data_IF_256831976317
#
_entry.id   IF_256831976317
#
_cell.length_a   1.000
_cell.length_b   1.000
_cell.length_c   1.000
_cell.angle_alpha   90.00
_cell.angle_beta   90.00
_cell.angle_gamma   90.00
#
_symmetry.space_group_name_H-M   'P 1'
#
loop_
_entity.id
_entity.type
_entity.pdbx_description
1 polymer ?
#
# COMPACT_ATOMS: atom_id res chain seq x y z
N UNK A 1 -28.33 -3.44 -17.37
CA UNK A 1 -28.34 -3.94 -16.51
C UNK A 1 -26.89 -5.05 -16.09
N UNK A 2 -26.36 -5.48 -15.44
CA UNK A 2 -24.63 -5.87 -15.10
C UNK A 2 -23.57 -4.80 -15.48
N UNK A 3 -23.52 -3.96 -14.41
CA UNK A 3 -22.54 -3.54 -13.78
C UNK A 3 -21.53 -4.57 -13.26
N UNK A 4 -21.25 -5.34 -12.89
CA UNK A 4 -20.10 -6.07 -12.14
C UNK A 4 -19.37 -5.33 -11.33
N UNK A 5 -19.77 -5.03 -10.14
CA UNK A 5 -18.61 -4.39 -9.05
C UNK A 5 -17.82 -5.07 -8.54
N UNK A 6 -17.00 -4.69 -9.57
CA UNK A 6 -15.33 -5.77 -8.99
C UNK A 6 -15.40 -4.53 -7.60
N UNK A 7 -14.22 -5.50 -6.69
CA UNK A 7 -14.47 -4.93 -5.84
C UNK A 7 -13.03 -3.66 -6.07
N UNK A 8 -13.36 -2.64 -5.87
CA UNK A 8 -12.48 -1.37 -6.02
C UNK A 8 -11.83 -1.06 -4.59
N UNK A 9 -11.00 -1.92 -4.27
CA UNK A 9 -9.54 -1.88 -3.64
C UNK A 9 -9.34 0.24 -3.94
N UNK A 10 -10.44 0.79 -3.13
CA UNK A 10 -10.11 2.12 -3.70
C UNK A 10 -8.38 2.78 -3.35
N UNK A 11 -7.70 2.49 -4.58
CA UNK A 11 -6.58 3.65 -5.01
C UNK A 11 -7.23 5.17 -5.45
N UNK A 12 -7.83 5.57 -4.12
CA UNK A 12 -7.94 6.78 -4.56
C UNK A 12 -6.53 7.86 -5.28
N UNK A 13 -6.74 8.06 -6.76
CA UNK A 13 -6.05 9.05 -7.38
C UNK A 13 -5.99 10.27 -6.46
N UNK A 14 -5.32 11.07 -5.94
CA UNK A 14 -5.57 12.30 -5.45
C UNK A 14 -5.04 13.51 -6.55
N UNK A 15 -5.61 13.93 -6.88
CA UNK A 15 -5.01 14.98 -8.07
C UNK A 15 -4.71 16.02 -7.40
N UNK A 16 -3.55 16.14 -6.67
CA UNK A 16 -3.29 18.06 -6.20
C UNK A 16 -2.81 18.83 -6.97
N UNK A 17 -4.29 19.82 -6.98
CA UNK A 17 -3.75 20.78 -7.77
C UNK A 17 -3.09 21.98 -7.11
N UNK A 18 -2.15 22.83 -7.60
CA UNK A 18 -1.71 23.71 -6.84
C UNK A 18 -1.99 24.69 -7.57
N UNK A 19 -3.28 25.74 -6.74
CA UNK A 19 -4.12 26.54 -7.17
C UNK A 19 -3.33 27.69 -5.99
N UNK A 20 -2.23 28.80 -6.19
CA UNK A 20 -1.89 30.21 -5.64
C UNK A 20 -2.88 31.04 -5.51
N UNK A 21 -3.76 30.73 -4.23
CA UNK A 21 -4.79 31.70 -4.02
C UNK A 21 -3.81 32.49 -2.50
N UNK A 22 -4.38 33.59 -2.66
CA UNK A 22 -4.26 34.72 -1.62
C UNK A 22 -4.29 34.26 -0.29
N UNK A 23 -3.54 34.00 0.80
CA UNK A 23 -3.63 34.19 2.30
C UNK A 23 -5.05 34.80 2.70
N UNK A 24 -5.86 33.99 3.24
CA UNK A 24 -6.84 34.74 4.60
C UNK A 24 -6.81 34.26 5.98
N UNK A 25 -6.18 34.58 7.13
CA UNK A 25 -5.42 33.78 8.39
C UNK A 25 -7.08 32.70 8.59
N UNK A 26 -7.14 31.23 8.73
CA UNK A 26 -7.80 30.79 9.66
C UNK A 26 -6.54 30.01 10.86
N UNK A 27 -7.30 31.01 11.43
CA UNK A 27 -6.69 30.50 13.15
C UNK A 27 -7.11 28.99 13.45
N UNK A 28 -6.30 28.20 13.34
CA UNK A 28 -6.74 26.60 13.60
C UNK A 28 -6.41 26.86 15.32
N UNK A 29 -7.02 26.34 16.37
CA UNK A 29 -6.40 26.44 17.64
C UNK A 29 -5.19 25.07 17.83
N UNK A 30 -4.52 25.27 18.88
CA UNK A 30 -3.82 24.72 19.52
C UNK A 30 -3.97 22.93 19.46
N UNK A 31 -3.93 22.23 18.57
CA UNK A 31 -3.61 20.52 18.72
C UNK A 31 -2.86 20.30 19.92
N UNK A 32 -3.44 19.83 21.10
CA UNK A 32 -3.02 18.88 21.78
C UNK A 32 -1.89 17.91 21.09
N UNK A 33 -0.84 17.85 21.08
CA UNK A 33 0.13 16.49 20.61
C UNK A 33 -0.33 15.17 22.16
N UNK A 34 -1.62 14.89 21.45
CA UNK A 34 -1.10 13.26 22.16
C UNK A 34 -0.35 12.29 22.15
N UNK A 35 -0.08 11.62 23.08
CA UNK A 35 1.11 10.54 22.27
C UNK A 35 1.11 9.57 21.44
N UNK A 36 1.57 9.72 20.50
CA UNK A 36 1.31 9.01 19.60
C UNK A 36 1.23 7.09 20.25
N UNK A 37 0.81 6.53 19.45
CA UNK A 37 1.10 4.80 19.30
C UNK A 37 1.09 4.46 18.03
N UNK A 38 2.27 4.06 18.02
CA UNK A 38 3.19 3.24 16.50
C UNK A 38 2.67 2.20 16.06
N UNK A 39 1.28 1.20 17.08
CA UNK A 39 0.90 0.10 16.38
C UNK A 39 -0.88 0.21 15.74
N UNK A 40 -0.82 1.75 15.86
CA UNK A 40 -2.30 2.07 15.68
C UNK A 40 -1.84 2.99 14.28
N UNK A 41 -2.81 2.25 12.95
CA UNK A 41 -2.04 3.34 11.78
C UNK A 41 -3.96 3.64 11.30
N UNK A 42 -3.98 4.57 10.31
CA UNK A 42 -4.94 4.41 9.49
C UNK A 42 -4.57 4.97 8.42
N UNK A 43 -5.53 4.44 7.34
CA UNK A 43 -5.25 4.64 6.07
C UNK A 43 -6.32 5.66 5.98
N UNK A 44 -5.32 7.12 5.30
CA UNK A 44 -5.58 8.60 5.25
C UNK A 44 -6.10 9.29 3.77
N UNK A 45 -7.46 9.14 4.24
CA UNK A 45 -7.84 9.32 2.03
C UNK A 45 -8.35 10.59 2.47
N UNK A 46 -8.65 11.86 1.77
CA UNK A 46 -8.86 13.36 0.90
C UNK A 46 -10.92 12.93 0.70
N UNK A 47 -11.65 13.84 1.25
CA UNK A 47 -12.74 13.29 1.23
C UNK A 47 -13.38 13.33 -0.48
N UNK A 48 -12.61 13.65 -1.28
CA UNK A 48 -12.67 14.45 -2.81
C UNK A 48 -11.47 14.18 -3.67
N UNK A 49 -11.87 13.48 -4.51
CA UNK A 49 -10.00 13.33 -5.70
C UNK A 49 -9.42 14.23 -6.10
N UNK A 50 -10.30 15.72 -5.55
CA UNK A 50 -9.22 16.96 -5.72
C UNK A 50 -8.84 17.75 -4.60
N UNK A 51 -8.12 17.98 -3.74
CA UNK A 51 -7.92 18.96 -2.33
C UNK A 51 -7.00 19.61 -2.95
N UNK A 52 -6.99 21.01 -2.24
CA UNK A 52 -5.61 21.91 -2.46
C UNK A 52 -4.62 21.46 -0.96
N UNK A 53 -3.64 22.17 -1.30
CA UNK A 53 -2.09 21.71 -0.24
C UNK A 53 -2.39 22.10 1.50
N UNK A 54 -3.23 22.78 1.18
CA UNK A 54 -3.98 23.85 2.52
C UNK A 54 -4.54 22.27 2.90
N UNK A 55 -5.54 21.69 2.41
CA UNK A 55 -6.61 21.39 2.92
C UNK A 55 -5.97 19.46 3.22
N UNK A 56 -5.15 19.35 2.58
CA UNK A 56 -4.92 17.74 2.83
C UNK A 56 -3.77 18.04 3.66
N UNK A 57 -3.13 18.64 4.11
CA UNK A 57 -2.43 19.58 5.68
C UNK A 57 -3.29 19.41 6.91
N UNK A 58 -4.25 19.78 6.56
CA UNK A 58 -5.43 19.89 7.92
C UNK A 58 -5.66 18.37 8.00
N UNK A 59 -5.93 17.42 6.79
CA UNK A 59 -6.19 16.36 7.11
C UNK A 59 -6.01 15.10 7.63
N UNK A 60 -4.43 15.48 7.13
CA UNK A 60 -3.41 14.95 8.05
C UNK A 60 -2.97 14.89 9.49
N UNK A 61 -2.62 16.43 9.76
CA UNK A 61 -2.53 16.63 10.70
C UNK A 61 -3.93 16.84 12.37
N UNK A 62 -5.15 16.37 11.41
CA UNK A 62 -6.37 15.92 12.23
C UNK A 62 -6.50 14.38 12.59
N UNK A 63 -5.58 13.73 11.36
CA UNK A 63 -5.75 12.55 12.07
C UNK A 63 -4.52 12.21 12.64
N UNK A 64 -3.80 12.67 12.42
CA UNK A 64 -2.39 12.51 13.64
C UNK A 64 -2.97 12.99 14.89
N UNK A 65 -4.18 13.95 15.24
CA UNK A 65 -4.28 14.34 16.47
C UNK A 65 -5.45 13.08 17.16
N UNK A 66 -5.13 12.16 16.74
CA UNK A 66 -6.30 10.76 17.09
C UNK A 66 -5.30 10.35 17.70
N UNK A 67 -3.81 10.62 17.73
CA UNK A 67 -2.90 9.60 18.69
C UNK A 67 -2.13 8.10 17.50
N UNK A 68 -3.07 8.57 16.47
CA UNK A 68 -2.08 7.34 15.58
C UNK A 68 -0.71 8.05 15.68
N UNK A 69 0.19 6.52 15.54
CA UNK A 69 1.63 6.59 15.13
C UNK A 69 2.02 6.44 13.87
N UNK A 70 1.41 6.23 13.24
CA UNK A 70 1.68 5.04 11.41
C UNK A 70 0.37 5.82 10.76
N UNK A 71 0.68 5.79 9.26
CA UNK A 71 0.21 5.93 8.11
C UNK A 71 0.42 4.47 7.12
N UNK A 72 -1.01 4.12 6.34
CA UNK A 72 -1.18 3.03 5.66
C UNK A 72 -1.17 3.56 4.77
N UNK A 73 0.39 3.80 3.63
CA UNK A 73 0.22 4.26 1.93
C UNK A 73 0.22 3.00 1.63
N UNK A 74 -0.72 3.21 0.38
CA UNK A 74 -0.75 2.65 -0.91
C UNK A 74 -0.26 3.00 -1.71
N UNK A 75 0.95 2.43 -2.41
CA UNK A 75 1.99 2.94 -4.30
C UNK A 75 1.49 1.81 -5.06
N UNK A 76 1.01 2.37 -6.32
CA UNK A 76 1.08 1.94 -7.39
C UNK A 76 2.12 1.76 -8.07
N UNK A 77 3.00 0.83 -8.64
CA UNK A 77 4.14 1.04 -9.55
C UNK A 77 4.23 1.81 -10.73
N UNK A 78 2.69 1.82 -11.29
CA UNK A 78 2.60 2.56 -12.56
C UNK A 78 2.21 4.26 -11.97
N UNK A 79 2.17 4.54 -11.34
CA UNK A 79 2.47 5.84 -10.41
C UNK A 79 3.84 6.38 -10.26
N UNK A 80 4.24 5.64 -9.19
CA UNK A 80 5.54 5.62 -9.63
C UNK A 80 7.26 5.37 -10.24
N UNK A 81 6.94 4.64 -11.52
CA UNK A 81 7.39 4.33 -12.24
C UNK A 81 6.65 4.63 -13.64
N UNK A 82 6.15 5.70 -14.17
CA UNK A 82 5.13 5.58 -15.00
C UNK A 82 5.95 5.43 -16.29
N UNK A 83 7.25 5.48 -16.42
CA UNK A 83 8.01 5.46 -17.54
C UNK A 83 9.08 4.06 -17.09
N UNK A 84 10.13 3.69 -18.08
CA UNK A 84 10.99 2.73 -17.31
C UNK A 84 12.22 3.42 -16.78
N UNK A 85 12.65 3.70 -15.59
CA UNK A 85 13.82 4.01 -14.63
C UNK A 85 13.55 5.50 -14.66
N UNK A 86 11.90 6.04 -15.03
CA UNK A 86 12.04 7.63 -14.44
C UNK A 86 10.74 7.65 -13.48
N UNK A 87 11.42 8.10 -12.71
CA UNK A 87 10.49 7.66 -11.32
C UNK A 87 9.64 9.48 -11.20
N UNK A 88 8.19 9.14 -10.80
CA UNK A 88 7.35 10.30 -10.41
C UNK A 88 6.94 10.34 -9.27
N UNK A 89 7.74 11.29 -8.05
CA UNK A 89 7.65 11.51 -7.03
C UNK A 89 6.61 12.41 -6.73
N UNK A 90 5.79 13.01 -7.14
CA UNK A 90 5.01 14.38 -7.27
C UNK A 90 4.33 14.04 -6.14
N UNK A 91 3.42 13.38 -6.23
CA UNK A 91 2.08 13.25 -4.85
C UNK A 91 2.75 12.36 -4.12
N UNK A 92 3.72 11.35 -4.08
CA UNK A 92 4.40 10.51 -2.64
C UNK A 92 5.02 11.50 -2.17
N UNK A 93 5.88 12.79 -2.39
CA UNK A 93 6.23 13.32 -1.80
C UNK A 93 5.87 14.24 -0.63
N UNK A 94 4.26 14.69 -1.27
CA UNK A 94 3.63 15.55 -0.78
C UNK A 94 3.22 14.60 0.72
N UNK A 95 2.41 12.90 0.65
CA UNK A 95 1.90 12.11 1.23
C UNK A 95 2.94 11.60 2.38
N UNK A 96 4.32 11.70 2.47
CA UNK A 96 5.50 10.82 2.97
C UNK A 96 5.93 12.36 3.42
N UNK A 97 5.49 13.37 3.07
CA UNK A 97 6.25 14.87 3.72
C UNK A 97 5.77 15.15 4.62
N UNK A 98 3.51 15.22 4.46
CA UNK A 98 2.78 14.83 5.64
C UNK A 98 3.02 14.12 6.58
N UNK A 99 3.00 13.13 6.42
CA UNK A 99 3.49 11.89 7.27
C UNK A 99 4.48 12.02 8.42
N UNK A 100 5.73 12.71 7.74
CA UNK A 100 6.96 13.33 8.41
C UNK A 100 6.85 14.27 9.23
N UNK A 101 5.75 15.43 8.55
CA UNK A 101 5.72 16.55 9.69
C UNK A 101 5.01 16.29 10.51
N UNK A 102 4.44 15.09 10.65
CA UNK A 102 2.94 14.85 11.66
C UNK A 102 3.62 13.43 12.59
N UNK A 103 5.50 12.75 12.18
CA UNK A 103 5.59 11.96 12.99
C UNK A 103 4.97 10.87 12.89
N UNK A 104 4.41 10.55 11.72
CA UNK A 104 3.86 9.05 11.67
C UNK A 104 5.05 8.39 11.08
N UNK A 105 5.03 7.22 11.11
CA UNK A 105 5.69 5.94 10.37
C UNK A 105 4.56 5.27 9.34
N UNK A 106 5.09 4.93 8.27
CA UNK A 106 4.77 4.48 7.40
C UNK A 106 4.66 2.98 6.95
N UNK A 107 3.05 2.51 6.96
CA UNK A 107 3.25 0.76 6.65
C UNK A 107 3.06 1.23 4.95
N UNK A 108 3.91 0.84 4.26
CA UNK A 108 4.22 0.48 2.50
C UNK A 108 2.96 -0.27 1.69
N UNK A 109 1.88 -0.17 1.18
CA UNK A 109 1.16 -1.39 0.44
C UNK A 109 1.94 -1.08 -1.02
N UNK A 110 3.08 -2.25 -1.39
CA UNK A 110 3.16 -2.15 -2.53
C UNK A 110 2.61 -3.18 -3.46
N UNK A 111 1.47 -3.35 -3.78
CA UNK A 111 0.43 -4.57 -3.76
C UNK A 111 1.37 -4.79 -5.51
N UNK A 112 2.20 -5.73 -5.89
CA UNK A 112 2.01 -6.60 -6.61
C UNK A 112 1.15 -7.81 -7.08
N UNK A 113 0.45 -8.10 -5.93
CA UNK A 113 -0.53 -8.77 -5.86
C UNK A 113 -1.68 -7.98 -5.14
N UNK A 114 -2.87 -7.88 -5.67
CA UNK A 114 -3.97 -6.70 -5.21
C UNK A 114 -5.57 -7.77 -5.48
N UNK A 115 -6.01 -8.65 -4.27
CA UNK A 115 -7.33 -9.53 -4.30
C UNK A 115 -6.70 -10.76 -5.39
N UNK A 116 -7.64 -10.94 -6.07
CA UNK A 116 -7.59 -11.37 -7.83
C UNK A 116 -6.59 -11.19 -8.74
N UNK A 117 -6.21 -10.17 -8.26
CA UNK A 117 -5.13 -9.34 -9.84
C UNK A 117 -4.03 -9.40 -9.21
N UNK A 118 -2.96 -8.86 -10.30
CA UNK A 118 -1.65 -8.48 -10.51
C UNK A 118 -1.56 -6.51 -10.93
N UNK A 119 -0.72 -6.19 -10.28
CA UNK A 119 -0.39 -4.88 -10.59
C UNK A 119 -1.50 -3.85 -9.60
N UNK A 120 -1.61 -2.47 -10.32
CA UNK A 120 -1.32 -2.29 -11.67
C UNK A 120 0.05 -2.00 -11.84
N UNK A 121 0.52 -2.48 -12.68
CA UNK A 121 1.98 -2.29 -13.33
C UNK A 121 1.66 -0.92 -14.78
N UNK A 122 3.04 -0.48 -14.82
CA UNK A 122 3.63 0.39 -16.04
C UNK A 122 2.79 -0.17 -16.85
N UNK A 123 2.23 1.05 -18.15
CA UNK A 123 2.15 0.37 -18.88
C UNK A 123 3.51 -0.42 -19.70
N UNK A 124 4.88 0.11 -19.60
CA UNK A 124 5.76 -0.53 -20.45
C UNK A 124 6.38 -2.14 -19.43
N UNK A 125 5.62 -2.32 -18.79
CA UNK A 125 5.29 -3.89 -18.32
C UNK A 125 3.80 -4.36 -18.95
N UNK A 126 3.24 -4.01 -18.69
CA UNK A 126 2.12 -4.57 -18.99
C UNK A 126 0.99 -5.38 -18.41
N UNK A 127 0.91 -6.50 -18.64
CA UNK A 127 0.20 -7.60 -17.56
C UNK A 127 0.58 -8.64 -17.97
N UNK A 128 2.17 -8.51 -17.15
CA UNK A 128 2.68 -10.04 -16.75
C UNK A 128 1.78 -11.17 -15.91
N UNK A 129 2.21 -12.70 -16.14
CA UNK A 129 1.82 -13.11 -15.21
C UNK A 129 3.06 -13.02 -14.09
N UNK A 130 2.41 -13.60 -13.25
CA UNK A 130 3.14 -13.87 -12.06
C UNK A 130 4.49 -14.22 -12.00
N UNK A 131 5.23 -14.90 -12.82
CA UNK A 131 6.12 -15.90 -13.28
C UNK A 131 7.65 -15.15 -14.15
N UNK A 132 6.33 -13.86 -14.63
CA UNK A 132 7.50 -13.07 -15.58
C UNK A 132 7.42 -11.41 -14.66
N UNK A 133 7.28 -11.53 -13.66
CA UNK A 133 7.65 -10.05 -12.93
C UNK A 133 9.07 -9.93 -12.74
N UNK A 134 10.10 -9.27 -12.89
CA UNK A 134 11.05 -9.08 -13.65
C UNK A 134 11.89 -8.84 -11.54
N UNK A 135 12.36 -9.93 -11.16
CA UNK A 135 12.90 -9.60 -10.07
C UNK A 135 13.48 -8.40 -9.65
N UNK A 136 14.60 -7.95 -10.22
CA UNK A 136 15.60 -6.95 -10.41
C UNK A 136 14.81 -5.47 -10.34
N UNK A 137 13.77 -5.68 -10.95
CA UNK A 137 12.87 -4.20 -11.72
C UNK A 137 12.17 -4.17 -10.29
N UNK A 138 11.62 -5.07 -9.80
CA UNK A 138 10.71 -4.92 -8.29
C UNK A 138 11.71 -4.44 -7.07
N UNK A 139 12.57 -5.02 -6.81
CA UNK A 139 13.70 -4.28 -6.34
C UNK A 139 14.49 -2.97 -6.23
N UNK A 140 14.48 -2.65 -7.56
CA UNK A 140 15.12 -1.40 -7.99
C UNK A 140 13.75 -0.42 -7.49
N UNK A 141 12.69 -0.32 -7.84
CA UNK A 141 11.19 0.25 -7.75
C UNK A 141 11.25 0.66 -5.57
N UNK A 142 11.09 -0.67 -4.97
CA UNK A 142 11.09 -0.81 -3.95
C UNK A 142 12.36 -0.28 -3.55
N UNK A 143 13.32 -0.49 -3.76
CA UNK A 143 14.57 0.11 -3.72
C UNK A 143 14.75 1.88 -3.20
N UNK A 144 13.94 2.05 -4.65
CA UNK A 144 14.38 3.64 -5.07
C UNK A 144 13.08 4.38 -3.97
N UNK A 145 12.21 3.74 -3.48
CA UNK A 145 11.13 3.90 -2.44
C UNK A 145 11.83 4.00 -1.16
N UNK A 146 12.57 2.89 -0.86
CA UNK A 146 12.78 3.03 0.82
C UNK A 146 13.94 3.93 1.28
N UNK A 147 14.85 4.24 0.12
CA UNK A 147 16.10 5.02 -0.25
C UNK A 147 15.26 6.58 0.26
N UNK A 148 14.38 6.57 -0.52
CA UNK A 148 13.72 8.42 -0.36
C UNK A 148 12.72 8.40 0.61
N UNK A 149 12.40 7.34 1.15
CA UNK A 149 11.37 8.31 2.50
C UNK A 149 11.79 7.11 3.80
N UNK A 150 12.80 7.01 4.37
CA UNK A 150 12.98 6.69 5.86
C UNK A 150 12.26 6.27 7.04
N UNK A 151 10.57 7.01 6.71
CA UNK A 151 9.48 7.02 7.67
C UNK A 151 8.84 5.62 7.36
N UNK A 152 9.21 5.17 6.14
CA UNK A 152 8.73 3.71 5.93
C UNK A 152 9.55 2.62 6.88
N UNK A 153 8.60 1.96 7.34
CA UNK A 153 9.58 0.93 8.05
C UNK A 153 9.01 -0.80 8.11
N UNK A 154 7.60 -0.54 7.41
CA UNK A 154 6.96 -1.73 6.87
C UNK A 154 6.42 -2.08 5.47
N UNK A 155 7.22 -2.82 5.36
CA UNK A 155 6.17 -3.27 3.77
C UNK A 155 5.59 -4.16 3.57
N UNK A 156 4.24 -4.16 2.83
CA UNK A 156 3.54 -5.15 2.09
C UNK A 156 3.69 -5.24 0.96
N UNK A 157 4.21 -6.37 0.46
CA UNK A 157 4.27 -6.73 -1.30
C UNK A 157 3.07 -7.23 -1.72
N UNK A 158 2.65 -7.88 -1.19
CA UNK A 158 0.96 -8.75 -1.95
C UNK A 158 -0.30 -8.59 -0.89
N UNK A 159 -0.94 -8.03 -1.45
CA UNK A 159 -2.08 -7.93 -0.76
C UNK A 159 -3.53 -8.83 -0.84
N UNK A 160 -4.36 -9.54 0.02
CA UNK A 160 -5.03 -10.01 -0.02
C UNK A 160 -4.89 -11.71 -1.03
N UNK A 161 -3.52 -12.21 -0.60
CA UNK A 161 -2.66 -13.09 -1.54
C UNK A 161 -3.30 -14.57 -1.73
N UNK A 162 -4.00 -14.71 -0.77
CA UNK A 162 -5.13 -15.89 -0.81
C UNK A 162 -5.39 -15.79 -1.60
N UNK A 163 -6.28 -14.14 -2.76
CA UNK A 163 -7.33 -14.60 -3.15
C UNK A 163 -6.85 -14.86 -4.98
N UNK A 164 -5.64 -14.26 -5.00
CA UNK A 164 -4.91 -14.94 -6.02
C UNK A 164 -4.67 -16.16 -6.38
N UNK A 165 -3.94 -16.95 -5.57
CA UNK A 165 -3.57 -18.14 -5.63
C UNK A 165 -4.71 -19.40 -5.34
N UNK A 166 -6.30 -18.93 -4.83
CA UNK A 166 -6.90 -19.63 -4.53
C UNK A 166 -7.60 -20.76 -6.18
N UNK A 167 -7.46 -20.01 -6.94
CA UNK A 167 -7.41 -20.49 -8.46
C UNK A 167 -6.10 -20.88 -9.23
N UNK A 168 -5.37 -20.40 -8.54
CA UNK A 168 -3.98 -21.01 -8.93
C UNK A 168 -2.88 -21.05 -8.24
N UNK A 169 -3.10 -22.28 -7.22
CA UNK A 169 -2.20 -22.66 -5.92
C UNK A 169 -0.97 -23.03 -7.15
N UNK A 170 -0.97 -23.95 -8.31
CA UNK A 170 0.48 -24.31 -8.89
C UNK A 170 1.43 -23.47 -9.49
N UNK A 171 1.10 -21.64 -9.47
CA UNK A 171 1.74 -21.08 -9.19
C UNK A 171 2.70 -20.51 -7.63
N UNK A 172 2.24 -20.94 -6.80
CA UNK A 172 2.66 -20.79 -5.38
C UNK A 172 4.06 -20.87 -5.23
N UNK A 173 4.80 -22.18 -5.46
CA UNK A 173 6.36 -21.89 -5.38
C UNK A 173 6.61 -20.82 -6.30
N UNK A 174 6.26 -20.35 -7.58
CA UNK A 174 6.84 -19.40 -8.39
C UNK A 174 6.94 -17.76 -7.67
N UNK A 175 5.46 -17.47 -6.97
CA UNK A 175 5.70 -16.10 -6.20
C UNK A 175 6.74 -16.49 -4.94
N UNK A 176 6.84 -17.68 -4.43
CA UNK A 176 7.36 -18.07 -3.32
C UNK A 176 9.36 -17.41 -3.70
N UNK A 177 9.39 -18.07 -4.65
CA UNK A 177 10.74 -18.07 -5.12
C UNK A 177 10.82 -16.21 -5.35
N UNK A 178 10.30 -15.59 -6.11
CA UNK A 178 10.05 -14.09 -6.53
C UNK A 178 10.46 -13.35 -5.07
N UNK A 179 9.59 -13.40 -4.10
CA UNK A 179 9.16 -12.95 -2.56
C UNK A 179 10.58 -13.08 -1.95
N UNK A 180 11.08 -14.02 -2.00
CA UNK A 180 12.26 -14.90 -1.53
C UNK A 180 13.45 -13.69 -2.07
N UNK A 181 13.85 -13.77 -3.38
CA UNK A 181 14.81 -12.81 -3.77
C UNK A 181 14.75 -11.48 -3.79
N UNK A 182 13.09 -10.86 -3.69
CA UNK A 182 13.28 -9.70 -3.48
C UNK A 182 13.16 -9.47 -1.65
N UNK A 183 13.24 -9.92 -1.29
CA UNK A 183 13.29 -10.29 0.21
C UNK A 183 14.66 -10.20 0.81
N UNK A 184 15.86 -10.93 -0.29
CA UNK A 184 16.92 -10.59 0.18
C UNK A 184 17.58 -9.60 0.08
N UNK A 185 17.11 -9.22 -1.45
CA UNK A 185 18.43 -8.25 -1.85
C UNK A 185 17.42 -7.13 -1.30
N UNK A 186 16.42 -6.64 -0.53
CA UNK A 186 15.95 -5.81 0.15
C UNK A 186 16.48 -5.41 1.57
N UNK A 187 16.52 -6.33 1.83
CA UNK A 187 17.41 -6.82 3.47
C UNK A 187 18.72 -6.31 3.72
N UNK A 188 19.45 -6.81 2.62
CA UNK A 188 20.83 -6.31 2.08
C UNK A 188 20.94 -4.64 2.36
N UNK A 189 19.90 -4.11 1.55
CA UNK A 189 20.40 -2.22 1.76
C UNK A 189 19.15 -1.65 2.74
N UNK A 190 18.29 -2.19 3.46
CA UNK A 190 17.48 -1.89 4.02
C UNK A 190 17.33 -2.60 5.31
N UNK A 191 18.11 -2.95 6.00
CA UNK A 191 17.70 -4.49 7.06
C UNK A 191 16.62 -3.86 8.27
N UNK A 192 16.02 -2.88 9.02
CA UNK A 192 15.64 -2.53 9.68
C UNK A 192 14.28 -2.65 8.77
N UNK A 193 14.09 -2.49 7.73
CA UNK A 193 12.37 -2.52 7.25
C UNK A 193 11.87 -4.10 7.47
N UNK A 194 10.45 -4.17 7.60
CA UNK A 194 9.84 -5.69 7.79
C UNK A 194 9.16 -5.50 6.60
N UNK A 195 9.75 -6.89 6.00
CA UNK A 195 8.44 -6.66 4.88
C UNK A 195 7.97 -8.44 5.09
N UNK A 196 6.65 -8.68 4.37
CA UNK A 196 5.80 -9.28 4.15
C UNK A 196 4.38 -9.30 3.67
N UNK A 197 3.73 -10.57 3.77
CA UNK A 197 2.16 -10.37 2.70
C UNK A 197 0.73 -10.04 3.56
N UNK A 198 0.12 -9.28 3.20
CA UNK A 198 -0.86 -9.63 3.58
C UNK A 198 -2.28 -10.93 2.93
N UNK A 199 -3.30 -10.87 4.11
CA UNK A 199 -4.05 -11.79 3.77
C UNK A 199 -5.87 -11.62 4.16
N UNK A 200 -6.35 -11.69 3.24
CA UNK A 200 -8.30 -11.28 3.83
C UNK A 200 -8.21 -12.15 4.66
N UNK A 201 -8.21 -12.26 6.04
CA UNK A 201 -8.83 -13.46 7.08
C UNK A 201 -10.43 -13.68 7.21
N UNK A 202 -11.13 -13.19 6.81
CA UNK A 202 -12.63 -14.01 6.40
C UNK A 202 -12.70 -14.69 5.13
N UNK A 203 -11.80 -14.78 4.08
CA UNK A 203 -11.52 -15.09 2.79
C UNK A 203 -10.81 -16.46 3.37
N UNK A 204 -9.56 -16.39 4.22
CA UNK A 204 -9.17 -17.59 4.64
C UNK A 204 -9.99 -18.52 5.70
N UNK A 205 -11.01 -17.83 6.55
CA UNK A 205 -11.43 -18.92 7.50
C UNK A 205 -12.87 -19.17 6.39
N UNK A 206 -13.49 -18.37 5.73
CA UNK A 206 -14.67 -18.76 4.81
C UNK A 206 -14.64 -19.90 3.92
N UNK A 207 -13.06 -19.72 3.09
CA UNK A 207 -13.28 -20.52 1.82
C UNK A 207 -12.20 -21.41 2.53
N UNK A 208 -11.82 -21.73 3.67
CA UNK A 208 -11.19 -22.82 3.99
C UNK A 208 -9.63 -22.78 3.42
N UNK A 209 -8.95 -21.85 3.51
CA UNK A 209 -7.29 -21.25 2.30
C UNK A 209 -6.25 -20.85 3.36
N UNK A 210 -6.52 -21.73 4.88
CA UNK A 210 -5.23 -21.96 5.43
C UNK A 210 -4.17 -22.66 5.25
N UNK A 211 -3.82 -23.14 4.26
CA UNK A 211 -2.57 -23.98 3.76
C UNK A 211 -2.10 -22.71 2.73
N UNK A 212 -2.54 -22.00 1.63
CA UNK A 212 -2.36 -21.08 1.29
C UNK A 212 -1.48 -20.01 2.26
N UNK A 213 -2.43 -19.72 3.23
CA UNK A 213 -1.59 -18.52 4.14
C UNK A 213 -0.07 -19.64 4.96
N UNK A 214 -0.06 -21.15 4.87
CA UNK A 214 0.83 -21.31 5.54
C UNK A 214 1.92 -21.77 4.58
N UNK A 215 2.03 -22.00 3.10
CA UNK A 215 2.70 -21.63 1.97
C UNK A 215 3.40 -20.73 1.92
N UNK A 216 2.63 -19.68 2.45
CA UNK A 216 3.37 -18.23 1.87
C UNK A 216 3.24 -17.14 3.29
N UNK A 217 3.36 -17.44 4.22
CA UNK A 217 3.88 -16.93 5.25
C UNK A 217 5.40 -16.66 5.49
N UNK A 218 5.66 -15.71 4.54
CA UNK A 218 7.21 -15.44 4.71
C UNK A 218 7.22 -14.43 4.57
N UNK A 219 8.81 -13.89 5.03
CA UNK A 219 9.14 -12.47 5.35
C UNK A 219 9.22 -12.25 6.72
N UNK A 220 8.91 -11.53 7.04
CA UNK A 220 9.46 -11.18 8.64
C UNK A 220 8.05 -10.91 9.38
N UNK A 221 7.11 -10.87 8.88
CA UNK A 221 5.43 -11.35 9.43
C UNK A 221 4.51 -11.55 8.26
N UNK A 222 3.25 -11.53 8.84
CA UNK A 222 1.97 -12.06 8.05
C UNK A 222 0.90 -10.97 8.63
N UNK A 223 0.24 -10.19 8.10
CA UNK A 223 -1.12 -9.16 8.09
C UNK A 223 -2.22 -9.91 7.36
N UNK A 224 -3.01 -9.47 8.14
CA UNK A 224 -4.63 -9.49 8.12
C UNK A 224 -5.21 -8.67 8.10
N UNK A 225 -6.31 -8.67 6.82
CA UNK A 225 -7.23 -7.84 6.86
C UNK A 225 -8.54 -8.25 7.18
N UNK A 226 -9.59 -7.69 8.04
CA UNK A 226 -10.41 -8.18 8.36
C UNK A 226 -11.83 -7.24 7.91
N UNK A 227 -12.92 -8.33 7.13
CA UNK A 227 -14.36 -7.41 7.02
C UNK A 227 -15.11 -8.17 7.32
N UNK A 228 -16.19 -7.54 8.64
CA UNK A 228 -16.80 -8.51 9.57
C UNK A 228 -18.13 -8.81 8.25
N UNK A 229 -18.36 -8.11 7.37
CA UNK A 229 -19.39 -8.41 6.30
C UNK A 229 -18.76 -9.43 5.46
N UNK A 230 -19.02 -11.00 5.23
CA UNK A 230 -18.89 -11.31 4.00
C UNK A 230 -20.16 -10.82 3.52
N UNK A 231 -19.96 -10.14 2.36
CA UNK A 231 -20.70 -9.82 1.04
C UNK A 231 -21.24 -11.27 1.09
N UNK A 232 -22.23 -11.95 1.79
CA UNK A 232 -23.10 -13.62 1.40
C UNK A 232 -24.08 -12.86 0.15
N UNK A 233 -23.77 -11.99 -0.78
CA UNK A 233 -24.32 -11.86 -2.22
C UNK A 233 -23.31 -11.65 -3.16
N UNK A 234 -22.16 -11.99 -2.81
CA UNK A 234 -20.70 -11.89 -4.10
C UNK A 234 -21.26 -13.13 -4.82
N UNK A 235 -22.15 -13.51 -5.31
CA UNK A 235 -22.30 -14.78 -6.37
C UNK A 235 -21.05 -14.31 -7.76
N UNK A 236 -20.17 -15.31 -7.42
CA UNK A 236 -18.84 -15.07 -8.47
C UNK A 236 -19.79 -15.22 -9.91
#
# INVERSE_FOLDING_TARGET
MDKKILGIIAGVIIVVAIIGVSLSQIQTPPIVKQSQNEKIGLVINTPTSSVSLKEIDVIYSDAASTGIGRSNVYMFWNLVEPQKGEFDWAQSDVLMGLDQKNDLKVTLYFSIINGETLGPFPDWIGKPPIGSIQEDRLVNVLDAILSRYHIVDTVIIAGETESQFRYSEQDIPVYKDLFENVYSELKEKHPDVKIGNGFALHQVLNKNLGHIVSDLAIGDFVAYSYFPVDSLNDIV
#
